data_IF_521982011327
#
_entry.id   IF_521982011327
#
_cell.length_a   1.000
_cell.length_b   1.000
_cell.length_c   1.000
_cell.angle_alpha   90.00
_cell.angle_beta   90.00
_cell.angle_gamma   90.00
#
_symmetry.space_group_name_H-M   'P 1'
#
loop_
_entity.id
_entity.type
_entity.pdbx_description
1 polymer ?
#
# COMPACT_ATOMS: atom_id res chain seq x y z
N UNK A 1 -42.63 -28.43 18.71
CA UNK A 1 -41.25 -28.01 18.96
C UNK A 1 -41.59 -26.55 19.51
N UNK A 2 -40.39 -27.29 20.45
CA UNK A 2 -40.33 -26.28 21.90
C UNK A 2 -39.99 -24.87 21.78
N UNK A 3 -39.86 -23.90 22.43
CA UNK A 3 -39.32 -22.48 22.58
C UNK A 3 -37.73 -22.46 22.39
N UNK A 4 -37.40 -23.45 23.29
CA UNK A 4 -36.16 -23.78 23.48
C UNK A 4 -35.65 -24.37 22.23
N UNK A 5 -35.80 -25.40 21.24
CA UNK A 5 -35.77 -26.09 20.38
C UNK A 5 -35.69 -25.10 19.23
N UNK A 6 -36.52 -24.44 18.70
CA UNK A 6 -36.66 -23.45 17.96
C UNK A 6 -35.44 -21.99 17.95
N UNK A 7 -35.06 -21.55 19.53
CA UNK A 7 -34.15 -20.75 19.13
C UNK A 7 -32.50 -21.90 19.19
N UNK A 8 -32.57 -23.09 19.93
CA UNK A 8 -31.23 -23.82 19.89
C UNK A 8 -31.15 -23.90 18.17
N UNK A 9 -31.73 -24.14 17.01
CA UNK A 9 -31.98 -24.24 15.82
C UNK A 9 -31.30 -22.89 14.97
N UNK A 10 -31.38 -21.57 15.80
CA UNK A 10 -31.95 -20.28 15.51
C UNK A 10 -30.56 -20.03 15.79
N UNK A 11 -29.81 -20.45 16.96
CA UNK A 11 -28.43 -19.87 16.92
C UNK A 11 -27.49 -21.22 16.27
N UNK A 12 -27.73 -22.34 15.61
CA UNK A 12 -26.78 -23.19 15.01
C UNK A 12 -26.74 -22.79 13.44
N UNK A 13 -28.09 -21.99 12.97
CA UNK A 13 -27.86 -21.58 11.96
C UNK A 13 -26.70 -20.59 11.76
N UNK A 14 -26.27 -19.70 12.38
CA UNK A 14 -25.63 -19.08 12.30
C UNK A 14 -24.07 -18.97 13.14
N UNK A 15 -23.83 -20.50 13.41
CA UNK A 15 -22.44 -20.91 13.86
C UNK A 15 -22.17 -21.86 12.20
N UNK A 16 -20.48 -21.95 12.57
CA UNK A 16 -19.83 -22.45 11.26
C UNK A 16 -20.18 -24.13 11.64
N UNK A 17 -20.45 -24.55 10.43
CA UNK A 17 -20.74 -26.21 10.56
C UNK A 17 -20.09 -27.20 11.31
N UNK A 18 -18.71 -27.17 11.77
CA UNK A 18 -17.86 -28.38 12.06
C UNK A 18 -17.74 -27.51 13.86
N UNK A 19 -18.91 -26.89 14.30
CA UNK A 19 -19.66 -26.44 15.79
C UNK A 19 -20.26 -26.62 16.09
N UNK A 20 -21.78 -27.06 14.99
CA UNK A 20 -23.21 -26.50 15.53
C UNK A 20 -23.99 -27.69 16.69
N UNK A 21 -23.12 -28.63 16.50
CA UNK A 21 -23.70 -30.02 17.41
C UNK A 21 -22.90 -30.17 19.15
N UNK A 22 -21.74 -29.42 19.00
CA UNK A 22 -20.84 -29.09 20.17
C UNK A 22 -21.62 -28.06 20.80
N UNK A 23 -21.83 -27.11 20.18
CA UNK A 23 -22.58 -25.76 20.97
C UNK A 23 -23.96 -25.95 21.34
N UNK A 24 -24.33 -26.43 20.15
CA UNK A 24 -25.71 -27.09 20.04
C UNK A 24 -25.58 -27.91 21.44
N UNK A 25 -25.05 -28.90 22.03
CA UNK A 25 -25.21 -29.61 23.26
C UNK A 25 -25.10 -28.49 24.14
N UNK A 26 -23.89 -28.03 24.51
CA UNK A 26 -23.58 -27.42 25.42
C UNK A 26 -24.50 -25.82 25.64
N UNK A 27 -24.82 -25.72 24.50
CA UNK A 27 -25.97 -24.33 24.69
C UNK A 27 -27.52 -24.62 25.31
N UNK A 28 -27.60 -26.45 25.12
CA UNK A 28 -28.63 -26.61 25.72
C UNK A 28 -28.64 -27.16 27.46
N UNK A 29 -27.44 -27.87 27.22
CA UNK A 29 -27.16 -28.18 28.86
C UNK A 29 -27.56 -26.81 29.99
N UNK A 30 -26.53 -25.32 29.05
CA UNK A 30 -26.59 -24.56 30.08
C UNK A 30 -28.18 -23.99 29.88
N UNK A 31 -28.92 -24.14 29.09
CA UNK A 31 -30.43 -23.22 29.19
C UNK A 31 -30.99 -24.41 30.50
N UNK A 32 -30.85 -25.51 30.11
CA UNK A 32 -31.48 -26.48 31.40
C UNK A 32 -31.41 -26.52 32.96
N UNK A 33 -29.82 -26.07 32.73
CA UNK A 33 -29.32 -25.57 34.08
C UNK A 33 -29.80 -24.34 34.73
N UNK A 34 -30.32 -23.62 33.70
CA UNK A 34 -30.85 -22.01 34.20
C UNK A 34 -32.59 -22.27 34.56
N UNK A 35 -33.16 -23.40 34.38
CA UNK A 35 -34.28 -23.77 34.52
C UNK A 35 -34.86 -24.53 36.27
N UNK A 36 -35.28 -24.04 36.41
CA UNK A 36 -35.94 -25.10 37.70
C UNK A 36 -36.51 -26.27 37.31
N UNK A 37 -36.49 -27.24 38.29
CA UNK A 37 -36.69 -28.45 38.06
C UNK A 37 -38.07 -28.83 37.65
N UNK A 38 -39.38 -27.83 38.24
CA UNK A 38 -40.75 -27.50 37.14
C UNK A 38 -41.03 -26.39 36.92
N UNK A 39 -40.25 -26.31 35.48
CA UNK A 39 -40.68 -24.59 34.98
C UNK A 39 -41.46 -24.88 34.04
N UNK A 40 -42.54 -23.61 34.02
CA UNK A 40 -43.22 -23.44 33.10
C UNK A 40 -42.78 -22.37 31.59
N UNK A 41 -43.47 -22.40 31.03
CA UNK A 41 -43.40 -21.55 29.66
C UNK A 41 -42.81 -20.33 29.55
N UNK A 42 -43.18 -19.40 31.09
CA UNK A 42 -42.90 -18.24 31.15
C UNK A 42 -41.10 -18.58 31.60
N UNK A 43 -41.06 -19.53 32.40
CA UNK A 43 -39.48 -19.67 32.87
C UNK A 43 -38.66 -19.63 31.83
N UNK A 44 -38.76 -20.50 30.32
CA UNK A 44 -37.98 -20.32 29.38
C UNK A 44 -38.03 -19.09 28.84
N UNK A 45 -39.17 -18.22 29.17
CA UNK A 45 -39.36 -17.20 28.01
C UNK A 45 -38.40 -16.25 28.51
N UNK A 46 -38.12 -15.97 30.35
CA UNK A 46 -37.14 -15.29 30.56
C UNK A 46 -35.94 -15.84 30.23
N UNK A 47 -35.41 -17.03 30.00
CA UNK A 47 -33.87 -17.72 30.29
C UNK A 47 -33.70 -17.08 28.73
N UNK A 48 -34.62 -17.66 27.72
CA UNK A 48 -33.81 -17.00 26.56
C UNK A 48 -34.06 -15.44 26.46
N UNK A 49 -34.98 -14.63 27.18
CA UNK A 49 -34.68 -13.01 27.04
C UNK A 49 -33.30 -12.76 27.72
N UNK A 50 -32.91 -13.32 28.94
CA UNK A 50 -31.63 -13.32 28.86
C UNK A 50 -30.50 -13.80 28.76
N UNK A 51 -30.67 -14.65 27.37
CA UNK A 51 -29.27 -15.20 26.74
C UNK A 51 -29.45 -13.91 25.84
N UNK A 52 -30.59 -13.55 25.39
CA UNK A 52 -30.99 -12.56 24.45
C UNK A 52 -30.65 -13.45 23.04
N UNK A 53 -30.31 -12.57 21.80
CA UNK A 53 -30.65 -12.70 19.92
C UNK A 53 -29.78 -13.92 20.15
N UNK A 54 -30.13 -14.64 19.34
CA UNK A 54 -29.57 -16.26 18.93
C UNK A 54 -28.25 -15.81 18.10
N UNK A 55 -28.11 -14.72 17.25
CA UNK A 55 -27.45 -14.18 16.65
C UNK A 55 -26.16 -13.80 17.46
N UNK A 56 -26.36 -13.25 18.02
CA UNK A 56 -25.29 -12.54 19.06
C UNK A 56 -24.23 -13.57 20.06
N UNK A 57 -25.42 -14.29 20.62
CA UNK A 57 -24.79 -15.47 21.45
C UNK A 57 -24.06 -16.28 20.61
N UNK A 58 -24.76 -16.73 18.93
CA UNK A 58 -23.89 -17.85 17.94
C UNK A 58 -22.31 -16.71 18.28
N UNK A 59 -21.98 -15.61 18.02
CA UNK A 59 -21.31 -14.52 18.01
C UNK A 59 -19.79 -14.85 19.14
N UNK A 60 -20.38 -14.83 19.97
CA UNK A 60 -19.79 -15.08 21.17
C UNK A 60 -19.16 -16.70 21.75
N UNK A 61 -20.13 -17.80 20.71
CA UNK A 61 -19.45 -19.25 20.96
C UNK A 61 -18.63 -19.34 18.99
N UNK A 62 -18.52 -18.40 18.72
CA UNK A 62 -17.74 -18.71 17.30
C UNK A 62 -16.53 -18.29 17.82
N UNK A 63 -15.67 -19.52 17.19
CA UNK A 63 -13.85 -19.40 17.42
C UNK A 63 -13.10 -18.13 16.43
N UNK A 64 -13.63 -17.67 15.55
CA UNK A 64 -13.61 -16.90 14.37
C UNK A 64 -14.59 -15.98 14.15
N UNK A 65 -13.96 -14.90 14.88
CA UNK A 65 -15.16 -13.56 14.21
C UNK A 65 -15.04 -13.17 12.83
N UNK A 66 -16.20 -13.26 12.28
CA UNK A 66 -16.18 -13.36 10.72
C UNK A 66 -15.73 -11.69 10.15
N UNK A 67 -14.59 -11.37 10.62
CA UNK A 67 -14.41 -9.82 10.27
C UNK A 67 -13.57 -9.39 8.99
N UNK A 68 -13.66 -8.54 8.16
CA UNK A 68 -12.74 -8.48 6.90
C UNK A 68 -11.63 -7.89 7.13
N UNK A 69 -11.80 -6.97 8.56
CA UNK A 69 -10.67 -6.30 9.15
C UNK A 69 -11.46 -6.29 10.80
N UNK A 70 -10.14 -6.58 11.49
CA UNK A 70 -10.73 -7.04 12.73
C UNK A 70 -10.69 -5.89 13.56
N UNK A 71 -11.08 -5.59 14.98
CA UNK A 71 -10.90 -4.51 15.82
C UNK A 71 -9.10 -4.57 15.90
N UNK A 72 -8.54 -4.86 15.99
CA UNK A 72 -7.11 -5.42 16.38
C UNK A 72 -6.35 -4.07 15.08
N UNK A 73 -6.69 -4.54 14.08
CA UNK A 73 -5.91 -3.64 13.30
C UNK A 73 -6.47 -2.44 12.52
N UNK A 74 -7.87 -2.68 12.96
CA UNK A 74 -8.98 -1.36 12.72
C UNK A 74 -8.45 0.34 12.15
N UNK A 75 -7.79 0.58 13.79
CA UNK A 75 -7.36 1.76 13.43
C UNK A 75 -5.71 2.05 13.05
N UNK A 76 -5.10 0.69 12.54
CA UNK A 76 -4.49 1.14 12.04
C UNK A 76 -4.36 1.40 10.35
N UNK A 77 -5.30 0.33 10.13
CA UNK A 77 -6.15 0.15 8.71
C UNK A 77 -6.80 1.88 8.38
N UNK A 78 -7.14 2.38 8.81
CA UNK A 78 -7.97 3.67 8.86
C UNK A 78 -6.76 4.84 8.83
N UNK A 79 -5.91 4.76 9.70
CA UNK A 79 -5.01 5.38 9.33
C UNK A 79 -4.00 5.25 8.44
N UNK A 80 -3.60 4.55 7.98
CA UNK A 80 -3.26 3.98 6.44
C UNK A 80 -4.07 4.60 5.12
N UNK A 81 -5.29 4.15 5.63
CA UNK A 81 -6.23 4.31 4.33
C UNK A 81 -5.95 5.75 3.86
N UNK A 82 -6.12 6.78 4.80
CA UNK A 82 -6.32 8.14 4.86
C UNK A 82 -5.28 8.51 4.18
N UNK A 83 -3.84 8.31 4.49
CA UNK A 83 -3.03 8.75 4.05
C UNK A 83 -2.49 8.17 2.28
N UNK A 84 -3.02 7.36 2.25
CA UNK A 84 -2.72 6.70 1.10
C UNK A 84 -3.70 7.17 -0.02
N UNK A 85 -4.65 7.31 0.38
CA UNK A 85 -5.92 7.92 0.19
C UNK A 85 -5.31 9.32 -0.25
N UNK A 86 -4.83 10.67 0.72
CA UNK A 86 -4.40 11.28 -0.02
C UNK A 86 -3.28 11.67 -0.50
N UNK A 87 -2.53 10.57 -0.87
CA UNK A 87 -1.32 10.47 -1.60
C UNK A 87 -1.91 10.67 -3.13
N UNK A 88 -2.77 9.40 -3.21
CA UNK A 88 -3.30 8.64 -4.46
C UNK A 88 -3.70 10.26 -5.15
N UNK A 89 -5.11 10.79 -4.54
CA UNK A 89 -5.45 11.99 -4.97
C UNK A 89 -4.59 13.01 -5.70
N UNK A 90 -3.70 13.42 -4.87
CA UNK A 90 -2.94 14.60 -4.82
C UNK A 90 -1.83 14.11 -6.19
N UNK A 91 -1.05 12.65 -6.08
CA UNK A 91 -0.72 12.33 -7.22
C UNK A 91 -1.67 12.82 -8.74
N UNK A 92 -2.41 11.98 -8.30
CA UNK A 92 -3.87 11.87 -9.55
C UNK A 92 -4.04 13.30 -10.07
N UNK A 93 -4.03 13.91 -9.58
CA UNK A 93 -4.43 15.86 -9.20
C UNK A 93 -3.22 16.36 -10.00
N UNK A 94 -2.07 15.82 -9.60
CA UNK A 94 -0.94 16.69 -10.28
C UNK A 94 -0.87 15.93 -11.94
N UNK A 95 -1.08 15.09 -11.95
CA UNK A 95 -1.15 14.00 -13.20
C UNK A 95 -2.14 14.46 -14.16
N UNK A 96 -2.77 15.04 -13.78
CA UNK A 96 -4.40 15.46 -14.36
C UNK A 96 -3.75 16.70 -14.81
N UNK A 97 -3.43 17.37 -14.34
CA UNK A 97 -3.13 18.79 -14.70
C UNK A 97 -1.87 19.02 -15.07
N UNK A 98 -0.89 17.69 -14.87
CA UNK A 98 0.61 17.94 -16.07
C UNK A 98 0.12 18.04 -17.46
N UNK A 99 -0.80 16.62 -17.69
CA UNK A 99 -1.54 16.29 -19.15
C UNK A 99 -2.16 16.89 -19.99
N UNK A 100 -2.72 18.24 -18.61
CA UNK A 100 -3.54 19.26 -19.73
C UNK A 100 -2.50 20.33 -19.90
N UNK A 101 -1.41 20.83 -19.19
CA UNK A 101 0.09 21.07 -19.81
C UNK A 101 0.74 21.37 -21.13
N UNK A 102 0.83 19.63 -21.26
CA UNK A 102 1.94 19.12 -21.87
C UNK A 102 0.61 18.89 -23.51
N UNK A 103 -0.31 18.72 -23.27
CA UNK A 103 -0.96 18.29 -24.00
C UNK A 103 -1.85 19.62 -24.69
N UNK A 104 -1.50 20.93 -25.30
CA UNK A 104 -2.05 21.91 -25.45
C UNK A 104 -3.21 21.95 -26.61
N UNK A 105 -4.64 21.96 -25.71
CA UNK A 105 -5.74 21.79 -27.39
C UNK A 105 -6.31 22.74 -28.05
N UNK A 106 -5.83 23.39 -28.69
CA UNK A 106 -5.64 24.24 -29.87
C UNK A 106 -6.65 26.02 -29.43
N UNK A 107 -7.64 25.17 -28.96
CA UNK A 107 -8.86 25.80 -28.19
C UNK A 107 -8.76 26.05 -26.36
N UNK A 108 -7.63 26.46 -26.34
CA UNK A 108 -7.06 26.38 -24.57
C UNK A 108 -8.19 27.34 -23.75
N UNK A 109 -8.92 28.69 -24.55
CA UNK A 109 -10.25 29.36 -23.78
C UNK A 109 -11.46 29.34 -23.70
N UNK A 110 -11.92 28.03 -24.20
CA UNK A 110 -13.15 27.87 -23.98
C UNK A 110 -13.65 27.02 -22.84
N UNK A 111 -14.95 27.66 -22.16
CA UNK A 111 -15.19 27.42 -21.29
C UNK A 111 -15.16 26.09 -21.11
N UNK A 112 -15.66 25.67 -22.15
CA UNK A 112 -16.47 23.91 -22.18
C UNK A 112 -14.71 22.79 -21.98
N UNK A 113 -13.95 23.81 -22.17
CA UNK A 113 -12.60 22.76 -21.87
C UNK A 113 -11.85 23.07 -20.46
N UNK A 114 -12.17 24.53 -19.86
CA UNK A 114 -11.88 24.51 -18.30
C UNK A 114 -12.66 23.31 -17.73
N UNK A 115 -14.72 23.30 -18.25
CA UNK A 115 -15.17 22.13 -17.67
C UNK A 115 -14.59 20.67 -17.50
N UNK A 116 -13.86 20.44 -19.14
CA UNK A 116 -13.71 18.83 -19.16
C UNK A 116 -12.07 19.00 -18.50
N UNK A 117 -11.15 19.63 -17.79
CA UNK A 117 -10.30 19.76 -17.45
C UNK A 117 -10.79 19.50 -15.85
N UNK A 118 -11.72 20.03 -15.06
CA UNK A 118 -12.25 19.69 -13.58
C UNK A 118 -12.87 18.63 -13.45
N UNK A 119 -13.66 18.23 -14.86
CA UNK A 119 -14.10 16.84 -14.60
C UNK A 119 -12.62 15.59 -14.68
N UNK A 120 -12.04 15.78 -15.43
CA UNK A 120 -10.99 14.81 -15.75
C UNK A 120 -10.13 14.80 -14.55
N UNK A 121 -9.83 15.38 -13.82
CA UNK A 121 -8.98 16.02 -12.51
C UNK A 121 -10.09 15.20 -11.21
N UNK A 122 -11.34 15.39 -11.60
CA UNK A 122 -12.33 14.97 -10.36
C UNK A 122 -12.00 12.95 -10.61
N UNK A 123 -12.22 13.09 -11.60
CA UNK A 123 -12.29 11.73 -12.34
C UNK A 123 -11.11 10.89 -11.83
N UNK A 124 -10.39 11.13 -12.47
CA UNK A 124 -8.36 10.67 -12.38
C UNK A 124 -8.29 10.78 -10.41
N UNK A 125 -8.62 11.78 -9.76
CA UNK A 125 -8.90 12.08 -8.30
C UNK A 125 -9.27 10.85 -7.67
N UNK A 126 -11.34 10.50 -7.94
CA UNK A 126 -11.49 9.14 -7.80
C UNK A 126 -11.23 8.09 -8.25
N UNK A 127 -10.79 7.94 -9.05
CA UNK A 127 -10.27 6.61 -9.55
C UNK A 127 -8.55 6.38 -9.03
N UNK A 128 -7.88 7.29 -8.39
CA UNK A 128 -6.77 7.18 -7.41
C UNK A 128 -7.17 7.25 -5.97
N UNK A 129 -8.22 7.51 -6.11
CA UNK A 129 -8.91 7.52 -4.54
C UNK A 129 -8.97 5.38 -4.08
N UNK A 130 -10.56 5.32 -4.79
CA UNK A 130 -10.60 4.15 -5.24
C UNK A 130 -9.76 2.93 -5.47
N UNK A 131 -8.42 3.28 -5.82
CA UNK A 131 -6.94 2.31 -6.32
C UNK A 131 -6.62 2.77 -5.07
N UNK A 132 -6.47 3.51 -4.05
CA UNK A 132 -5.48 3.33 -3.02
C UNK A 132 -6.41 2.72 -2.17
N UNK A 133 -7.87 2.71 -1.96
CA UNK A 133 -8.62 2.20 -0.73
C UNK A 133 -8.48 0.90 -1.37
N UNK A 134 -8.81 0.05 -2.48
CA UNK A 134 -8.70 -1.17 -3.11
C UNK A 134 -7.50 -2.01 -2.35
N UNK A 135 -6.25 -1.44 -2.74
CA UNK A 135 -4.93 -1.94 -2.56
C UNK A 135 -4.72 -1.95 -0.54
N UNK A 136 -5.25 -1.06 -0.28
CA UNK A 136 -5.36 -0.90 0.78
C UNK A 136 -6.21 -2.15 2.07
N UNK A 137 -7.16 -2.09 1.40
CA UNK A 137 -8.21 -3.00 1.86
C UNK A 137 -7.59 -4.35 1.93
N UNK A 138 -7.14 -4.76 0.78
CA UNK A 138 -7.29 -6.24 0.24
C UNK A 138 -5.94 -6.23 1.08
N UNK A 139 -4.58 -5.44 1.15
CA UNK A 139 -3.21 -6.02 1.97
C UNK A 139 -3.90 -6.18 3.42
N UNK A 140 -4.75 -5.67 4.33
CA UNK A 140 -5.01 -5.62 5.64
C UNK A 140 -6.02 -6.30 5.60
N UNK A 141 -6.76 -7.05 4.63
CA UNK A 141 -7.63 -8.22 4.38
C UNK A 141 -7.02 -9.73 4.73
N UNK A 142 -5.73 -9.45 3.88
CA UNK A 142 -4.59 -10.63 3.74
C UNK A 142 -3.78 -10.86 5.34
N UNK A 143 -3.93 -9.24 5.70
CA UNK A 143 -3.11 -9.75 7.08
C UNK A 143 -4.16 -10.11 8.00
N UNK A 144 -5.17 -9.93 8.10
CA UNK A 144 -5.74 -10.50 8.97
C UNK A 144 -6.64 -12.01 8.56
N UNK A 145 -6.21 -12.22 7.23
CA UNK A 145 -6.55 -13.72 7.14
C UNK A 145 -5.33 -14.82 7.22
N UNK A 146 -4.18 -13.94 6.74
CA UNK A 146 -2.69 -14.57 7.36
C UNK A 146 -2.64 -14.80 8.86
N UNK A 147 -1.98 -16.30 9.28
CA UNK A 147 -1.80 -16.43 10.43
C UNK A 147 0.01 -15.31 10.63
N UNK A 148 0.51 -14.91 10.31
CA UNK A 148 1.36 -13.77 10.41
C UNK A 148 1.65 -12.79 11.09
N UNK A 149 2.22 -13.07 12.38
CA UNK A 149 2.48 -12.45 13.30
C UNK A 149 3.09 -10.98 12.93
N UNK A 150 2.68 -9.83 12.67
CA UNK A 150 3.02 -8.57 12.59
C UNK A 150 3.15 -7.42 13.52
N UNK A 151 4.38 -7.40 14.10
CA UNK A 151 4.64 -6.60 15.25
C UNK A 151 4.31 -7.08 16.69
N UNK A 152 4.01 -6.56 17.94
CA UNK A 152 3.83 -6.36 19.35
C UNK A 152 1.99 -6.70 19.19
N UNK A 153 1.67 -6.86 18.09
CA UNK A 153 0.53 -7.05 18.28
C UNK A 153 -0.02 -8.42 18.31
N UNK A 154 -0.58 -9.33 19.73
CA UNK A 154 -0.59 -10.58 20.04
C UNK A 154 -1.85 -11.17 19.30
N UNK A 155 -1.59 -12.32 19.28
CA UNK A 155 -2.92 -12.84 18.60
C UNK A 155 -4.00 -12.96 19.08
N UNK A 156 -4.96 -12.87 18.54
CA UNK A 156 -6.46 -13.34 19.61
C UNK A 156 -6.07 -14.02 20.24
N UNK A 157 -5.44 -15.22 19.87
CA UNK A 157 -4.94 -16.61 20.95
C UNK A 157 -3.61 -16.32 21.75
N UNK A 158 -2.91 -15.45 21.82
CA UNK A 158 -1.55 -15.30 22.19
C UNK A 158 -1.96 -14.78 23.93
N UNK A 159 -2.31 -15.50 25.08
CA UNK A 159 -2.48 -15.45 26.16
C UNK A 159 -1.30 -14.17 26.72
N UNK A 160 -1.51 -12.92 26.99
CA UNK A 160 -0.46 -11.91 27.22
C UNK A 160 0.02 -12.48 28.83
N UNK A 161 1.28 -12.46 28.61
CA UNK A 161 2.20 -12.12 29.34
C UNK A 161 3.02 -11.14 30.31
N UNK A 162 3.24 -11.02 31.45
CA UNK A 162 4.46 -9.25 31.39
C UNK A 162 5.17 -9.57 30.74
N UNK A 163 5.61 -10.46 30.54
CA UNK A 163 7.04 -10.69 29.81
C UNK A 163 7.18 -9.88 28.07
N UNK A 164 5.77 -10.03 28.15
CA UNK A 164 5.28 -9.15 26.85
C UNK A 164 5.36 -7.52 26.85
N UNK A 165 6.04 -6.86 27.49
CA UNK A 165 5.85 -5.52 28.14
C UNK A 165 7.27 -5.25 27.17
N UNK A 166 7.04 -4.13 26.67
CA UNK A 166 7.88 -3.67 25.89
C UNK A 166 9.60 -3.18 26.87
N UNK A 167 10.47 -3.32 26.60
CA UNK A 167 11.60 -2.94 27.62
C UNK A 167 11.79 -1.49 27.38
N UNK A 168 11.99 -1.06 28.48
CA UNK A 168 11.63 0.47 28.71
C UNK A 168 13.27 0.73 28.41
N UNK A 169 13.51 1.92 27.43
CA UNK A 169 14.04 3.09 26.78
C UNK A 169 15.18 2.62 25.89
N UNK A 170 14.47 0.88 25.07
CA UNK A 170 15.70 1.16 23.74
C UNK A 170 14.61 1.18 22.29
N UNK A 171 13.44 1.12 22.72
CA UNK A 171 12.97 1.43 21.62
C UNK A 171 12.87 2.82 20.32
N UNK A 172 13.71 4.11 21.13
CA UNK A 172 13.71 5.33 20.20
C UNK A 172 14.80 5.14 19.28
N UNK A 173 15.43 4.16 19.50
CA UNK A 173 16.57 3.80 18.32
C UNK A 173 15.83 3.32 17.53
N UNK A 174 15.22 2.05 17.73
CA UNK A 174 14.61 1.65 16.47
C UNK A 174 13.16 1.81 15.95
N UNK A 175 12.78 3.20 16.36
CA UNK A 175 11.36 3.49 16.20
C UNK A 175 11.86 4.29 14.21
N UNK A 176 10.89 3.91 13.70
CA UNK A 176 10.32 3.98 12.48
C UNK A 176 10.06 5.53 12.44
N UNK A 177 10.46 5.83 11.32
CA UNK A 177 9.77 7.96 11.32
C UNK A 177 9.02 7.61 10.17
N UNK A 178 7.45 7.64 11.27
CA UNK A 178 6.41 7.53 10.07
C UNK A 178 6.40 9.02 9.03
N UNK A 179 6.68 10.18 9.50
CA UNK A 179 7.43 11.27 8.74
C UNK A 179 7.68 10.66 7.09
N UNK A 180 9.25 10.53 7.32
CA UNK A 180 10.25 9.49 6.35
C UNK A 180 9.48 8.47 5.14
N UNK A 181 8.43 7.52 6.25
CA UNK A 181 8.04 6.77 5.45
C UNK A 181 6.84 6.96 4.65
N UNK A 182 5.85 8.16 5.25
CA UNK A 182 5.08 8.62 4.30
C UNK A 182 5.73 9.39 2.83
N UNK A 183 6.42 10.63 3.65
CA UNK A 183 7.55 10.64 2.08
C UNK A 183 7.89 10.15 0.99
N UNK A 184 8.12 8.86 1.81
CA UNK A 184 9.06 7.76 0.80
C UNK A 184 8.16 7.16 -0.06
N UNK A 185 6.84 6.81 0.71
CA UNK A 185 5.97 6.26 -0.25
C UNK A 185 4.96 7.41 -0.92
N UNK A 186 4.89 8.60 -0.66
CA UNK A 186 4.73 9.69 -2.00
C UNK A 186 5.37 10.24 -3.02
N UNK A 187 6.55 9.68 -2.86
CA UNK A 187 8.31 10.13 -3.87
C UNK A 187 7.74 8.88 -4.55
N UNK A 188 7.66 7.71 -4.06
CA UNK A 188 7.66 6.37 -4.93
C UNK A 188 6.62 6.34 -6.13
N UNK A 189 5.12 6.91 -5.44
CA UNK A 189 3.78 6.97 -5.92
C UNK A 189 4.00 8.23 -7.10
N UNK A 190 4.68 9.17 -6.86
CA UNK A 190 4.71 9.60 -7.72
C UNK A 190 5.69 9.78 -8.97
N UNK A 191 6.84 8.97 -8.64
CA UNK A 191 7.86 9.17 -9.60
C UNK A 191 7.04 7.71 -10.45
N UNK A 192 6.73 6.82 -10.02
CA UNK A 192 6.00 5.76 -10.40
C UNK A 192 4.84 5.96 -11.50
N UNK A 193 4.21 6.99 -10.66
CA UNK A 193 3.05 7.14 -12.18
C UNK A 193 3.63 8.24 -12.90
N UNK A 194 4.66 9.36 -12.94
CA UNK A 194 5.49 9.85 -13.82
C UNK A 194 5.88 9.32 -14.50
N UNK A 195 6.51 8.32 -14.48
CA UNK A 195 7.41 7.12 -15.16
C UNK A 195 6.20 6.79 -16.26
N UNK A 196 5.48 6.31 -15.26
CA UNK A 196 4.29 5.54 -16.14
C UNK A 196 3.37 5.75 -17.30
N UNK A 197 2.66 6.78 -16.77
CA UNK A 197 1.89 7.98 -17.26
C UNK A 197 2.06 8.93 -18.54
N UNK A 198 3.19 10.00 -17.93
CA UNK A 198 3.95 10.79 -18.60
C UNK A 198 5.61 10.52 -18.70
N UNK A 199 6.30 9.47 -18.96
CA UNK A 199 7.75 9.55 -19.09
C UNK A 199 8.21 10.53 -20.30
N UNK A 200 7.79 11.20 -20.90
CA UNK A 200 8.13 12.31 -21.87
C UNK A 200 8.52 13.99 -21.29
N UNK A 201 7.60 13.43 -19.58
CA UNK A 201 8.16 14.75 -18.82
C UNK A 201 9.73 14.55 -18.36
N UNK A 202 9.62 13.67 -18.51
CA UNK A 202 11.71 13.51 -18.39
C UNK A 202 12.22 13.58 -19.59
N UNK A 203 12.24 15.02 -20.51
CA UNK A 203 13.11 15.57 -21.60
C UNK A 203 13.17 16.68 -21.65
N UNK A 204 14.68 16.62 -22.75
CA UNK A 204 14.89 18.47 -22.97
C UNK A 204 14.01 18.74 -23.71
N UNK A 205 13.36 20.14 -23.04
CA UNK A 205 12.73 20.91 -23.81
C UNK A 205 13.78 21.90 -24.52
N UNK A 206 13.43 22.08 -25.80
CA UNK A 206 13.98 23.11 -26.80
C UNK A 206 13.10 23.95 -27.47
N UNK A 207 14.03 25.38 -28.16
CA UNK A 207 12.90 25.94 -28.95
C UNK A 207 13.36 26.07 -30.38
N UNK A 208 12.57 25.30 -31.35
CA UNK A 208 12.94 24.74 -32.83
C UNK A 208 12.96 26.12 -33.44
N UNK A 209 13.55 26.07 -34.52
CA UNK A 209 12.97 27.45 -35.81
C UNK A 209 11.86 28.45 -35.76
N UNK A 210 10.38 27.87 -35.54
CA UNK A 210 9.39 28.41 -35.56
C UNK A 210 9.24 28.72 -34.25
N UNK A 211 9.93 28.95 -33.01
CA UNK A 211 9.46 29.44 -31.81
C UNK A 211 8.81 28.27 -31.50
N UNK A 212 8.47 27.39 -31.71
CA UNK A 212 8.01 25.53 -31.60
C UNK A 212 9.07 25.36 -30.16
N UNK A 213 8.03 24.73 -29.26
CA UNK A 213 8.71 23.60 -28.21
C UNK A 213 8.90 22.49 -28.54
N UNK A 214 10.14 21.77 -28.91
CA UNK A 214 10.76 20.51 -29.48
C UNK A 214 10.71 20.12 -27.72
N UNK A 215 10.04 18.86 -27.64
CA UNK A 215 10.01 18.04 -26.49
C UNK A 215 10.77 16.67 -27.13
N UNK A 216 12.38 16.42 -27.08
CA UNK A 216 12.84 15.58 -27.01
C UNK A 216 13.16 14.33 -25.43
N UNK A 217 12.29 13.41 -25.76
CA UNK A 217 12.17 12.33 -24.31
C UNK A 217 13.99 11.93 -24.16
N UNK A 218 13.89 11.62 -22.34
CA UNK A 218 15.15 11.08 -22.08
C UNK A 218 15.30 9.71 -22.55
N UNK A 219 14.10 8.79 -22.27
CA UNK A 219 14.01 7.53 -22.48
C UNK A 219 13.14 7.16 -23.79
N UNK A 220 14.07 6.37 -24.48
CA UNK A 220 13.23 5.54 -25.33
C UNK A 220 12.36 5.07 -24.78
N UNK A 221 10.83 5.30 -25.38
CA UNK A 221 9.92 5.17 -25.01
C UNK A 221 9.43 3.32 -24.86
N UNK A 222 9.93 3.33 -26.20
CA UNK A 222 9.71 1.46 -26.83
C UNK A 222 10.55 0.70 -25.32
N UNK A 223 11.57 1.03 -25.64
CA UNK A 223 12.57 0.45 -24.73
C UNK A 223 12.24 0.42 -22.77
N UNK A 224 11.84 1.69 -22.50
CA UNK A 224 11.26 1.88 -21.51
C UNK A 224 9.84 1.04 -20.72
N UNK A 225 9.17 0.82 -21.93
CA UNK A 225 8.19 0.13 -21.52
C UNK A 225 8.06 -1.29 -21.05
N UNK A 226 9.34 -1.98 -21.68
CA UNK A 226 10.36 -3.25 -21.29
C UNK A 226 10.13 -3.18 -20.17
N UNK A 227 10.78 -2.54 -18.93
CA UNK A 227 11.10 -1.99 -17.40
C UNK A 227 9.89 -1.84 -16.76
N UNK A 228 8.85 -1.10 -17.39
CA UNK A 228 7.31 -0.58 -16.76
C UNK A 228 6.98 -1.63 -15.65
N UNK A 229 6.89 -2.92 -16.15
CA UNK A 229 5.77 -4.40 -14.87
C UNK A 229 7.22 -4.68 -13.93
N UNK A 230 8.55 -4.30 -14.21
CA UNK A 230 9.06 -4.63 -12.81
C UNK A 230 9.04 -3.41 -12.21
N UNK A 231 9.02 -2.59 -12.45
CA UNK A 231 9.31 -0.69 -12.37
C UNK A 231 7.55 -0.79 -11.29
N UNK A 232 6.43 -1.32 -11.66
CA UNK A 232 5.11 -1.58 -10.88
C UNK A 232 5.44 -2.54 -10.32
N UNK A 233 6.28 -3.86 -10.33
CA UNK A 233 6.25 -4.74 -8.93
C UNK A 233 7.02 -4.14 -7.97
N UNK A 234 8.34 -3.68 -7.73
CA UNK A 234 8.88 -2.85 -7.49
C UNK A 234 8.00 -1.81 -6.40
N UNK A 235 7.63 -1.22 -6.76
CA UNK A 235 6.55 -0.05 -6.23
C UNK A 235 5.21 -0.62 -5.26
N UNK A 236 4.42 -1.87 -5.95
CA UNK A 236 3.88 -2.95 -4.97
C UNK A 236 4.63 -3.65 -4.09
N UNK A 237 5.69 -3.93 -4.08
CA UNK A 237 6.81 -4.29 -3.05
C UNK A 237 6.91 -3.59 -1.96
N UNK A 238 7.25 -2.42 -2.34
CA UNK A 238 7.41 -1.21 -1.46
C UNK A 238 5.68 -0.91 -0.87
N UNK A 239 4.87 -1.04 -1.36
CA UNK A 239 3.90 -0.48 -0.74
C UNK A 239 3.44 -1.62 0.56
N UNK A 240 3.83 -2.54 -0.08
CA UNK A 240 3.65 -3.87 1.39
C UNK A 240 4.86 -3.66 2.34
N UNK A 241 6.12 -2.97 2.13
CA UNK A 241 6.52 -2.52 3.06
C UNK A 241 6.54 -1.73 4.11
N UNK A 242 6.15 -0.27 3.54
CA UNK A 242 5.25 0.37 3.59
C UNK A 242 4.65 0.34 5.10
N UNK A 243 3.26 -0.51 4.56
CA UNK A 243 2.15 -1.09 5.18
C UNK A 243 2.63 -1.87 6.56
N UNK A 244 3.79 -2.52 6.53
CA UNK A 244 4.40 -3.92 7.37
C UNK A 244 5.17 -2.41 7.99
N UNK A 245 6.30 -1.45 7.91
CA UNK A 245 6.74 -0.30 9.04
C UNK A 245 6.01 0.47 9.83
N UNK A 246 4.48 0.71 9.17
CA UNK A 246 3.50 1.44 9.79
C UNK A 246 2.66 1.13 11.03
N UNK A 247 2.60 -0.62 10.50
CA UNK A 247 2.01 -1.76 11.48
C UNK A 247 3.03 -1.98 12.67
N UNK A 248 4.60 -2.62 12.49
CA UNK A 248 5.31 -3.00 13.57
C UNK A 248 6.22 -1.73 14.55
N UNK A 249 5.94 -0.39 14.05
CA UNK A 249 6.49 1.17 14.29
C UNK A 249 7.85 1.17 14.80
N UNK A 250 8.81 -0.09 14.66
CA UNK A 250 10.10 -0.49 15.18
C UNK A 250 10.90 -1.37 14.01
N UNK A 251 12.13 -0.89 13.59
CA UNK A 251 12.59 -2.01 12.79
C UNK A 251 13.17 -3.55 14.23
N UNK A 252 12.40 -4.80 13.41
CA UNK A 252 12.53 -5.69 13.91
C UNK A 252 13.84 -7.02 12.46
N UNK A 253 13.99 -7.96 12.70
CA UNK A 253 14.77 -8.23 11.51
C UNK A 253 14.13 -8.97 10.62
N UNK A 254 12.98 -9.58 10.76
CA UNK A 254 12.51 -9.61 9.02
C UNK A 254 11.95 -8.60 8.45
N UNK A 255 11.21 -7.00 8.67
CA UNK A 255 11.23 -6.06 8.33
C UNK A 255 12.79 -5.32 7.99
N UNK A 256 13.27 -5.15 8.71
CA UNK A 256 15.17 -5.29 8.07
C UNK A 256 15.52 -5.97 6.46
N UNK A 257 15.86 -7.34 6.89
CA UNK A 257 15.83 -8.15 5.73
C UNK A 257 15.05 -7.95 4.88
N UNK A 258 13.87 -7.80 4.92
CA UNK A 258 12.48 -7.29 3.98
C UNK A 258 12.59 -6.13 2.84
N UNK A 259 13.41 -5.22 3.70
CA UNK A 259 13.64 -3.84 3.56
C UNK A 259 15.26 -3.94 2.24
N UNK A 260 16.36 -4.59 2.85
CA UNK A 260 17.73 -4.79 2.43
C UNK A 260 17.21 -5.55 1.14
N UNK A 261 16.48 -6.58 1.12
CA UNK A 261 16.15 -7.65 -0.48
C UNK A 261 15.48 -6.27 -1.33
N UNK A 262 14.66 -5.75 -0.49
CA UNK A 262 13.94 -4.54 -1.54
C UNK A 262 15.41 -3.63 -2.07
N UNK A 263 15.35 -3.23 -1.27
CA UNK A 263 16.77 -2.35 -1.80
C UNK A 263 17.56 -2.45 -2.67
N UNK A 264 17.91 -4.04 -2.63
CA UNK A 264 18.51 -4.50 -3.77
C UNK A 264 18.45 -5.20 -4.78
N UNK A 265 17.02 -5.09 -5.29
CA UNK A 265 16.14 -5.61 -6.23
C UNK A 265 15.96 -4.02 -7.20
N UNK A 266 15.59 -2.93 -6.10
CA UNK A 266 15.61 -1.74 -6.83
C UNK A 266 17.10 -1.63 -7.79
N UNK A 267 18.24 -1.54 -6.65
CA UNK A 267 19.96 -1.76 -7.17
C UNK A 267 19.72 -2.29 -8.91
N UNK A 268 19.57 -3.93 -8.14
CA UNK A 268 19.49 -4.40 -9.68
C UNK A 268 19.28 -3.65 -10.44
N UNK A 269 17.33 -3.33 -10.48
CA UNK A 269 16.84 -2.76 -11.50
C UNK A 269 17.35 -1.42 -12.45
N UNK A 270 18.04 -0.70 -11.30
CA UNK A 270 18.76 0.39 -11.39
C UNK A 270 20.17 0.05 -12.65
N UNK A 271 20.74 -0.72 -12.21
CA UNK A 271 22.12 -1.19 -12.41
C UNK A 271 21.97 -1.63 -14.08
N UNK A 272 20.81 -2.95 -14.29
CA UNK A 272 20.75 -2.69 -15.79
C UNK A 272 19.68 -1.80 -16.42
N UNK A 273 19.06 -0.89 -16.16
CA UNK A 273 18.76 0.29 -16.57
C UNK A 273 20.12 1.31 -16.98
N UNK A 274 21.09 1.02 -16.44
CA UNK A 274 22.04 2.03 -16.43
C UNK A 274 23.02 1.44 -17.53
N UNK A 275 23.30 0.35 -17.47
CA UNK A 275 23.76 -1.03 -18.72
C UNK A 275 23.10 -0.74 -19.81
N UNK A 276 22.09 -0.28 -19.88
CA UNK A 276 21.28 -0.54 -22.00
C UNK A 276 21.19 0.91 -22.08
N UNK A 277 22.00 0.58 -23.32
CA UNK A 277 22.55 1.68 -24.09
C UNK A 277 21.54 2.29 -24.87
N UNK A 278 20.66 1.46 -25.18
CA UNK A 278 19.21 2.11 -26.14
C UNK A 278 18.10 2.37 -25.49
N UNK A 279 18.52 2.55 -24.06
CA UNK A 279 16.98 3.14 -23.03
C UNK A 279 17.26 4.60 -23.25
N UNK A 280 18.27 5.48 -23.05
CA UNK A 280 18.36 6.77 -23.88
C UNK A 280 18.23 7.22 -25.15
N UNK A 281 17.72 8.15 -25.36
CA UNK A 281 17.33 8.24 -26.79
C UNK A 281 18.56 9.02 -27.23
N UNK A 282 18.80 8.24 -28.36
CA UNK A 282 19.54 8.99 -29.34
C UNK A 282 19.34 10.51 -29.44
N UNK A 283 18.49 10.82 -30.29
CA UNK A 283 18.15 11.73 -30.61
C UNK A 283 18.62 13.16 -29.70
N UNK A 284 18.82 12.78 -28.42
CA UNK A 284 19.03 13.92 -27.34
C UNK A 284 20.31 14.28 -28.01
N UNK A 285 21.29 13.06 -27.83
CA UNK A 285 22.78 13.90 -27.92
C UNK A 285 22.89 14.61 -29.13
N UNK A 286 22.12 14.75 -30.36
CA UNK A 286 21.99 14.87 -31.44
C UNK A 286 21.74 16.73 -31.28
N UNK A 287 20.41 16.78 -30.37
CA UNK A 287 19.35 18.03 -30.23
C UNK A 287 20.30 18.74 -28.90
N UNK A 288 20.86 18.34 -28.13
CA UNK A 288 21.76 18.78 -27.16
C UNK A 288 23.03 19.28 -27.31
N UNK A 289 23.99 18.62 -28.68
CA UNK A 289 25.20 19.09 -29.20
C UNK A 289 24.97 20.33 -30.32
N UNK A 290 23.40 20.54 -30.81
CA UNK A 290 23.23 21.36 -31.25
C UNK A 290 23.22 22.97 -30.57
N UNK A 291 22.35 22.53 -29.86
CA UNK A 291 22.05 23.97 -28.34
C UNK A 291 23.53 24.36 -28.30
N UNK A 292 24.33 23.40 -27.42
CA UNK A 292 25.26 23.71 -26.48
C UNK A 292 26.81 24.19 -27.62
N UNK A 293 26.70 24.12 -29.07
CA UNK A 293 27.36 24.17 -29.77
C UNK A 293 29.33 23.33 -29.67
N UNK A 294 29.02 22.36 -28.66
CA UNK A 294 29.75 21.39 -28.52
C UNK A 294 29.57 20.07 -29.22
N UNK A 295 30.98 19.56 -29.89
CA UNK A 295 30.85 18.32 -30.34
C UNK A 295 30.17 17.48 -29.87
N UNK A 296 29.53 16.72 -30.89
CA UNK A 296 28.72 15.47 -30.18
C UNK A 296 29.29 14.41 -29.77
N UNK A 297 30.52 14.14 -29.61
CA UNK A 297 31.17 13.19 -28.97
C UNK A 297 31.79 13.83 -27.59
N UNK A 298 32.33 15.20 -27.34
CA UNK A 298 32.35 15.19 -26.03
C UNK A 298 30.69 15.00 -25.38
N UNK A 299 30.01 15.49 -26.08
CA UNK A 299 28.45 15.39 -25.14
C UNK A 299 27.94 14.09 -24.74
N UNK A 300 28.20 13.29 -25.30
CA UNK A 300 27.97 12.15 -25.54
C UNK A 300 28.87 11.67 -24.30
N UNK A 301 29.81 11.67 -24.01
CA UNK A 301 30.78 11.29 -23.34
C UNK A 301 30.04 11.73 -21.45
N UNK A 302 29.61 13.52 -21.48
CA UNK A 302 29.11 13.80 -20.48
C UNK A 302 27.60 13.65 -20.32
N UNK A 303 26.79 12.78 -20.75
CA UNK A 303 25.46 12.61 -20.68
C UNK A 303 25.58 10.86 -20.09
N UNK A 304 26.57 10.16 -20.84
CA UNK A 304 26.84 8.81 -20.26
C UNK A 304 27.97 9.17 -18.27
N UNK A 305 28.14 10.27 -18.25
CA UNK A 305 29.08 10.29 -16.95
C UNK A 305 28.15 10.44 -16.11
N UNK A 306 26.90 12.06 -16.47
CA UNK A 306 26.15 12.43 -15.46
C UNK A 306 25.49 11.10 -14.94
N UNK A 307 24.76 10.40 -16.63
CA UNK A 307 24.24 9.12 -16.11
C UNK A 307 24.67 8.06 -15.33
N UNK A 308 25.70 8.01 -15.24
CA UNK A 308 26.69 6.81 -14.23
C UNK A 308 26.81 7.70 -12.90
N UNK A 309 26.92 8.78 -12.80
CA UNK A 309 26.96 9.67 -11.38
C UNK A 309 25.51 9.65 -10.79
N UNK A 310 23.98 9.38 -11.38
CA UNK A 310 23.00 9.72 -10.66
C UNK A 310 22.69 8.50 -10.37
N UNK A 311 23.09 7.23 -10.77
CA UNK A 311 23.39 6.03 -10.57
C UNK A 311 23.80 5.52 -9.68
N UNK A 312 25.03 6.30 -9.54
CA UNK A 312 26.02 5.51 -8.42
C UNK A 312 25.36 6.39 -6.73
N UNK A 313 25.19 7.82 -7.30
CA UNK A 313 24.42 8.33 -6.03
C UNK A 313 22.72 7.87 -5.55
N UNK A 314 22.33 6.75 -6.38
CA UNK A 314 20.66 6.30 -6.03
C UNK A 314 20.97 5.36 -5.16
N UNK A 315 21.98 4.28 -6.16
CA UNK A 315 22.55 2.83 -5.24
C UNK A 315 22.93 3.12 -3.95
N UNK A 316 23.47 4.39 -4.20
CA UNK A 316 24.15 4.90 -2.67
C UNK A 316 23.32 4.67 -1.93
N UNK A 317 22.16 5.64 -1.75
CA UNK A 317 21.17 6.28 -0.96
C UNK A 317 20.30 4.72 -0.52
N UNK A 318 20.20 3.50 -1.89
CA UNK A 318 19.49 2.30 -1.61
C UNK A 318 20.02 1.53 -0.09
N UNK A 319 21.52 1.69 -0.77
CA UNK A 319 22.41 0.94 0.42
C UNK A 319 22.69 1.42 1.51
N UNK A 320 22.76 2.94 1.57
CA UNK A 320 22.86 3.66 3.02
C UNK A 320 21.47 2.99 3.76
N UNK A 321 20.30 2.96 3.29
CA UNK A 321 19.22 2.85 3.70
C UNK A 321 19.16 1.30 4.42
N UNK A 322 19.59 0.64 3.33
CA UNK A 322 19.41 -1.14 3.54
C UNK A 322 20.48 -1.08 5.11
N UNK A 323 22.09 -0.63 5.15
CA UNK A 323 22.39 -0.22 6.35
C UNK A 323 22.00 -0.14 7.25
N UNK A 324 21.72 1.04 7.87
CA UNK A 324 20.75 1.82 8.57
C UNK A 324 19.02 0.63 8.81
N UNK A 325 18.38 0.02 8.13
CA UNK A 325 17.68 -1.08 8.32
C UNK A 325 18.22 -2.17 9.51
N UNK A 326 19.17 -2.56 8.62
CA UNK A 326 18.99 -3.54 9.25
C UNK A 326 20.30 -3.56 10.35
N UNK A 327 20.96 -2.43 10.83
CA UNK A 327 21.79 -1.95 12.26
C UNK A 327 20.87 -1.66 12.86
N UNK A 328 19.70 -1.44 12.67
CA UNK A 328 18.37 -0.97 13.18
C UNK A 328 17.52 -2.48 13.69
N UNK A 329 17.45 -3.50 12.97
CA UNK A 329 17.03 -4.31 13.58
C UNK A 329 17.93 -5.33 14.20
N UNK A 330 18.94 -5.77 14.08
CA UNK A 330 19.94 -6.23 14.47
C UNK A 330 19.77 -5.70 16.21
N UNK A 331 20.21 -4.59 16.49
CA UNK A 331 20.45 -4.04 17.36
C UNK A 331 18.61 -3.71 18.49
#
# INVERSE_FOLDING_TARGET
MSLIERYLEAVKRYLPEGIREDVGIELQANIEDMLPDNYTEKDVYQVLIKLGSPRILANEYNPQKRYLIGPTYYDKYISVLKKVIGICVFVSLSIAFLGWIIEPSIHWYGISNIGKLIGSMIASSITGALQGAFWVTLLFSLIERSEIEVGYIPRQNKEWTPDDLPELGNNEKKKISRRNTVISMFLTILFTAIIYFYPQLIAFYSLGENNNVIVTPLFNLQRLQGYIPFILILAALQFVIFVWKYIVESWNKSLSIANAAYNFAVCTLVVVMLCDKLLINEEIISTLATYTKASIFTFSKELINVKWILGVVLIGIYLLDSIRSLVKGVR
#
